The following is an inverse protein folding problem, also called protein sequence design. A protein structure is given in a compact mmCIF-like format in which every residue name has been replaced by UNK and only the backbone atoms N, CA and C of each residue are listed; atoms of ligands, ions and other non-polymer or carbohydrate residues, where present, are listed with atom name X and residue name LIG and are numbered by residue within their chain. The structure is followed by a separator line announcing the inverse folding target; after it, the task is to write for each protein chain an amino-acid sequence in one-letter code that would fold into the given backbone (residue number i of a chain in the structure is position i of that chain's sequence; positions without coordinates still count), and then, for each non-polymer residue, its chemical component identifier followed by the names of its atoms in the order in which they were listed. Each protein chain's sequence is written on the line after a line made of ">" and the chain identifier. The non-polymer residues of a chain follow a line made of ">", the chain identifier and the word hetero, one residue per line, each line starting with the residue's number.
data_IF_971346104579
#
_entry.id   IF_971346104579
#
_cell.length_a   1.000
_cell.length_b   1.000
_cell.length_c   1.000
_cell.angle_alpha   90.00
_cell.angle_beta   90.00
_cell.angle_gamma   90.00
#
_symmetry.space_group_name_H-M   'P 1'
#
loop_
_entity.id
_entity.type
_entity.pdbx_description
1 polymer ?
#
# COMPACT_ATOMS: atom_id res chain seq x y z
N UNK A 1 -21.41 -18.06 3.90
CA UNK A 1 -21.00 -18.24 2.95
C UNK A 1 -21.81 -19.03 2.13
N UNK A 2 -22.30 -18.21 1.05
CA UNK A 2 -23.12 -19.67 0.06
C UNK A 2 -22.07 -20.19 -0.21
N UNK A 3 -22.32 -21.60 -1.10
CA UNK A 3 -22.15 -22.44 -1.76
C UNK A 3 -22.59 -22.17 -2.95
N UNK A 4 -21.48 -22.05 -4.07
CA UNK A 4 -21.76 -21.95 -5.55
C UNK A 4 -21.61 -23.43 -6.03
N UNK A 5 -21.84 -24.42 -7.28
CA UNK A 5 -21.52 -25.38 -7.59
C UNK A 5 -20.51 -24.80 -9.14
N UNK A 6 -20.87 -23.27 -9.45
CA UNK A 6 -19.98 -23.36 -10.95
C UNK A 6 -19.74 -21.95 -10.88
N UNK A 7 -19.25 -21.56 -11.51
CA UNK A 7 -18.34 -19.55 -11.84
C UNK A 7 -19.75 -19.03 -11.84
N UNK A 8 -20.44 -19.88 -13.22
CA UNK A 8 -21.63 -19.19 -14.05
C UNK A 8 -22.59 -19.06 -12.67
N UNK A 9 -23.03 -19.73 -11.34
CA UNK A 9 -23.86 -19.72 -10.59
C UNK A 9 -23.18 -18.60 -9.57
N UNK A 10 -22.27 -18.13 -9.62
CA UNK A 10 -21.34 -17.64 -8.55
C UNK A 10 -21.75 -16.05 -9.20
N UNK A 11 -21.35 -16.01 -10.39
CA UNK A 11 -21.52 -14.38 -10.91
C UNK A 11 -22.86 -13.92 -10.83
N UNK A 12 -23.94 -14.61 -10.57
CA UNK A 12 -25.31 -14.67 -10.87
C UNK A 12 -26.03 -14.46 -10.11
N UNK A 13 -25.24 -15.27 -8.54
CA UNK A 13 -25.80 -14.71 -7.46
C UNK A 13 -25.81 -13.60 -6.62
N UNK A 14 -23.64 -13.46 -6.83
CA UNK A 14 -23.31 -12.06 -6.99
C UNK A 14 -24.00 -11.01 -7.45
N UNK A 15 -24.57 -11.01 -8.73
CA UNK A 15 -25.23 -10.16 -9.79
C UNK A 15 -26.40 -9.73 -9.08
N UNK A 16 -27.18 -11.26 -8.52
CA UNK A 16 -28.49 -10.85 -7.77
C UNK A 16 -28.34 -10.05 -5.69
N UNK A 17 -27.19 -10.01 -5.81
CA UNK A 17 -26.50 -9.40 -4.60
C UNK A 17 -26.33 -8.13 -4.89
N UNK A 18 -26.26 -7.54 -6.02
CA UNK A 18 -26.04 -5.90 -6.43
C UNK A 18 -24.36 -5.79 -7.20
N UNK A 19 -23.28 -6.79 -7.02
CA UNK A 19 -22.48 -7.11 -7.79
C UNK A 19 -22.56 -6.77 -8.83
N UNK A 20 -22.72 -5.50 -9.77
CA UNK A 20 -23.33 -5.64 -11.05
C UNK A 20 -22.42 -5.10 -11.96
N UNK A 21 -21.22 -4.55 -11.52
CA UNK A 21 -20.31 -4.40 -12.44
C UNK A 21 -19.18 -5.32 -13.00
N UNK A 22 -18.25 -5.10 -13.93
CA UNK A 22 -17.23 -5.70 -14.39
C UNK A 22 -15.95 -5.62 -14.00
N UNK A 23 -15.06 -5.93 -13.44
CA UNK A 23 -13.79 -5.46 -13.12
C UNK A 23 -12.76 -6.49 -14.26
N UNK A 24 -12.27 -6.09 -14.78
CA UNK A 24 -10.71 -6.44 -15.40
C UNK A 24 -9.43 -5.39 -14.58
N UNK A 25 -8.44 -6.25 -14.71
CA UNK A 25 -6.92 -6.26 -14.33
C UNK A 25 -6.37 -5.99 -15.23
N UNK A 26 -5.52 -4.25 -14.94
CA UNK A 26 -4.79 -3.69 -15.98
C UNK A 26 -3.55 -4.16 -16.04
N UNK A 27 -2.78 -5.31 -16.25
CA UNK A 27 -1.64 -5.65 -16.48
C UNK A 27 -0.10 -4.27 -16.43
N UNK A 28 -0.77 -3.00 -16.32
CA UNK A 28 1.01 -2.04 -16.78
C UNK A 28 0.56 -1.17 -15.22
N UNK A 29 -0.50 -1.25 -14.49
CA UNK A 29 -1.09 -0.46 -13.49
C UNK A 29 -1.19 -1.37 -12.42
N UNK A 30 -0.77 -0.98 -10.84
CA UNK A 30 -1.23 -1.83 -9.88
C UNK A 30 -2.54 -1.60 -9.91
N UNK A 31 -3.71 -1.75 -10.39
CA UNK A 31 -5.31 -1.18 -10.01
C UNK A 31 -6.15 -2.38 -10.87
N UNK A 32 -7.06 -2.35 -10.51
CA UNK A 32 -8.28 -3.11 -11.24
C UNK A 32 -9.08 -1.54 -12.33
N UNK A 33 -10.11 -2.07 -13.50
CA UNK A 33 -10.44 -1.13 -14.06
C UNK A 33 -12.08 -1.66 -14.04
N UNK A 34 -13.12 -0.85 -13.51
CA UNK A 34 -14.30 -1.33 -13.85
C UNK A 34 -14.47 -0.55 -15.38
N UNK A 35 -15.16 -1.68 -16.11
CA UNK A 35 -15.73 -1.39 -17.45
C UNK A 35 -17.33 -0.34 -17.84
N UNK A 36 -17.90 -0.40 -16.61
CA UNK A 36 -19.13 -0.07 -16.43
C UNK A 36 -19.14 1.47 -15.65
N UNK A 37 -18.48 2.46 -15.19
CA UNK A 37 -18.00 3.05 -14.53
C UNK A 37 -16.64 4.07 -15.00
N UNK A 38 -15.92 3.71 -15.88
CA UNK A 38 -14.94 3.96 -16.35
C UNK A 38 -14.00 4.60 -15.30
N UNK A 39 -13.62 3.83 -14.02
CA UNK A 39 -12.64 3.76 -12.95
C UNK A 39 -11.52 2.74 -12.91
N UNK A 40 -10.55 3.44 -12.95
CA UNK A 40 -9.45 2.65 -12.31
C UNK A 40 -9.43 2.45 -11.12
N UNK A 41 -9.05 1.91 -10.10
CA UNK A 41 -9.10 1.45 -8.77
C UNK A 41 -7.75 0.94 -8.25
N UNK A 42 -6.70 1.77 -7.67
CA UNK A 42 -5.82 1.51 -6.96
C UNK A 42 -6.28 0.30 -5.83
N UNK A 43 -5.16 -0.38 -5.17
CA UNK A 43 -5.37 -1.48 -3.93
C UNK A 43 -5.77 -0.85 -2.97
N UNK A 44 -5.91 0.15 -2.57
CA UNK A 44 -6.34 1.10 -1.18
C UNK A 44 -7.89 1.51 -1.38
N UNK A 45 -8.31 1.58 -3.22
CA UNK A 45 -9.55 2.15 -3.37
C UNK A 45 -10.69 1.15 -3.57
N UNK A 46 -10.88 0.05 -3.75
CA UNK A 46 -11.56 -1.24 -3.24
C UNK A 46 -11.27 -2.52 -2.42
N UNK A 47 -11.99 -2.99 -1.88
CA UNK A 47 -12.07 -3.90 -1.01
C UNK A 47 -12.76 -5.64 -1.73
N UNK A 48 -12.19 -6.78 -1.75
CA UNK A 48 -12.82 -8.06 -1.88
C UNK A 48 -13.97 -8.05 -0.60
N UNK A 49 -15.08 -8.48 -1.19
CA UNK A 49 -15.87 -8.82 -0.01
C UNK A 49 -16.02 -10.60 -0.26
N UNK A 50 -15.99 -10.74 -1.44
CA UNK A 50 -16.68 -12.91 -1.70
C UNK A 50 -15.12 -13.13 -2.42
N UNK A 51 -14.75 -14.35 -1.81
CA UNK A 51 -13.67 -15.33 -2.93
C UNK A 51 -14.41 -16.46 -3.34
N UNK A 52 -14.37 -16.83 -4.46
CA UNK A 52 -15.38 -18.13 -5.10
C UNK A 52 -14.09 -18.94 -5.72
N UNK A 53 -13.35 -20.16 -5.50
CA UNK A 53 -12.42 -20.85 -6.54
C UNK A 53 -13.89 -22.08 -7.08
N UNK A 54 -13.25 -22.05 -8.21
CA UNK A 54 -14.07 -23.74 -9.21
C UNK A 54 -12.82 -23.96 -9.75
N UNK A 55 -12.32 -25.82 -9.89
CA UNK A 55 -12.00 -26.39 -10.28
C UNK A 55 -12.86 -26.59 -11.91
N UNK A 56 -12.05 -26.49 -12.82
CA UNK A 56 -12.59 -26.99 -14.09
C UNK A 56 -12.89 -28.13 -14.63
N UNK A 57 -14.07 -28.65 -15.19
CA UNK A 57 -14.25 -29.75 -15.51
C UNK A 57 -13.54 -30.35 -16.50
N UNK A 58 -12.64 -29.96 -17.12
CA UNK A 58 -11.67 -29.89 -18.57
C UNK A 58 -10.75 -30.36 -18.14
N UNK A 59 -9.86 -30.05 -17.52
CA UNK A 59 -8.59 -30.01 -17.06
C UNK A 59 -8.32 -29.94 -15.32
N UNK A 60 -7.63 -30.91 -14.35
CA UNK A 60 -7.31 -30.47 -13.14
C UNK A 60 -6.13 -29.30 -13.04
N UNK A 61 -5.55 -28.66 -13.99
CA UNK A 61 -4.80 -27.33 -13.88
C UNK A 61 -5.64 -26.34 -14.65
N UNK A 62 -7.03 -26.27 -15.03
CA UNK A 62 -7.62 -24.86 -14.89
C UNK A 62 -8.64 -24.69 -13.59
N UNK A 63 -8.60 -24.15 -12.46
CA UNK A 63 -8.97 -23.33 -11.43
C UNK A 63 -9.47 -22.01 -12.32
N UNK A 64 -10.70 -21.80 -11.67
CA UNK A 64 -11.56 -20.45 -11.57
C UNK A 64 -11.37 -19.70 -10.39
N UNK A 65 -11.37 -18.45 -10.48
CA UNK A 65 -11.50 -17.68 -9.18
C UNK A 65 -11.89 -16.77 -9.57
N UNK A 66 -13.53 -16.43 -8.86
CA UNK A 66 -14.39 -15.26 -9.06
C UNK A 66 -14.18 -14.24 -7.68
N UNK A 67 -14.33 -12.91 -7.65
CA UNK A 67 -14.08 -11.83 -7.06
C UNK A 67 -14.84 -11.19 -6.84
N UNK A 68 -15.67 -11.09 -5.73
CA UNK A 68 -16.79 -9.71 -5.45
C UNK A 68 -16.03 -8.92 -4.87
N UNK A 69 -16.21 -7.35 -5.47
CA UNK A 69 -15.06 -6.13 -5.49
C UNK A 69 -16.33 -5.09 -5.00
N UNK A 70 -15.90 -4.35 -4.29
CA UNK A 70 -16.87 -2.85 -3.40
C UNK A 70 -15.58 -2.14 -3.21
N UNK A 71 -16.05 -0.75 -3.82
CA UNK A 71 -15.24 0.69 -3.88
C UNK A 71 -16.13 1.34 -2.72
N UNK A 72 -16.35 1.94 -1.80
CA UNK A 72 -16.92 2.65 -1.24
C UNK A 72 -16.56 4.16 -1.59
N UNK A 73 -15.50 4.38 -2.07
CA UNK A 73 -14.95 5.30 -2.70
C UNK A 73 -15.74 5.92 -3.78
N UNK A 74 -15.88 4.64 -5.05
CA UNK A 74 -16.37 5.09 -5.70
C UNK A 74 -18.01 4.41 -5.64
N UNK A 75 -18.77 4.24 -4.93
CA UNK A 75 -19.88 3.87 -4.73
C UNK A 75 -20.44 2.65 -5.49
N UNK A 76 -19.10 1.64 -6.16
CA UNK A 76 -19.34 0.39 -6.68
C UNK A 76 -19.18 -0.69 -6.33
N UNK A 77 -19.40 -1.87 -7.14
CA UNK A 77 -19.87 -3.35 -6.50
C UNK A 77 -19.93 -3.90 -8.02
N UNK A 78 -19.03 -4.85 -7.98
CA UNK A 78 -18.92 -5.60 -8.95
C UNK A 78 -17.97 -7.24 -9.12
N UNK A 79 -17.75 -7.70 -10.29
CA UNK A 79 -17.03 -9.04 -10.20
C UNK A 79 -15.59 -8.81 -10.64
N UNK A 80 -14.84 -9.41 -10.53
CA UNK A 80 -13.79 -9.66 -10.95
C UNK A 80 -12.96 -11.04 -11.32
N UNK A 81 -12.99 -11.56 -12.63
CA UNK A 81 -13.09 -13.13 -13.12
C UNK A 81 -11.95 -13.36 -13.85
N UNK A 82 -11.16 -14.39 -13.07
CA UNK A 82 -9.67 -14.33 -13.32
C UNK A 82 -9.32 -16.09 -13.64
N UNK A 83 -8.54 -16.95 -14.33
CA UNK A 83 -8.18 -18.05 -14.68
C UNK A 83 -6.97 -18.12 -13.74
N UNK A 84 -7.09 -19.30 -13.27
CA UNK A 84 -5.43 -19.62 -12.74
C UNK A 84 -5.28 -21.17 -12.65
N UNK A 85 -4.21 -21.32 -13.34
CA UNK A 85 -3.44 -22.17 -14.27
C UNK A 85 -2.63 -21.85 -15.51
N UNK A 86 -2.00 -22.89 -16.09
CA UNK A 86 -0.83 -22.56 -17.47
C UNK A 86 -1.59 -21.08 -18.08
N UNK A 87 -2.87 -20.80 -18.11
CA UNK A 87 -3.06 -19.58 -18.94
C UNK A 87 -3.50 -18.44 -17.84
N UNK A 88 -2.85 -18.79 -16.94
CA UNK A 88 -3.29 -17.54 -15.52
C UNK A 88 -1.67 -16.35 -15.94
N UNK A 89 -2.51 -15.16 -16.62
CA UNK A 89 -1.83 -13.98 -16.29
C UNK A 89 -1.51 -13.98 -15.18
N UNK A 90 -0.04 -14.18 -14.82
CA UNK A 90 0.69 -14.71 -13.87
C UNK A 90 0.97 -13.11 -13.05
N UNK A 91 0.50 -12.18 -13.31
CA UNK A 91 0.82 -10.38 -13.18
C UNK A 91 -0.75 -10.49 -12.37
N UNK A 92 -1.79 -11.30 -12.97
CA UNK A 92 -3.06 -11.13 -12.15
C UNK A 92 -2.87 -11.61 -10.58
N UNK A 93 -2.60 -12.97 -10.65
CA UNK A 93 -2.65 -13.78 -9.81
C UNK A 93 -1.47 -13.15 -8.70
N UNK A 94 -0.16 -12.45 -9.02
CA UNK A 94 0.43 -11.63 -7.58
C UNK A 94 -0.60 -11.08 -7.59
N UNK A 95 -1.02 -9.84 -8.07
CA UNK A 95 -1.76 -8.93 -7.56
C UNK A 95 -3.29 -9.23 -6.76
N UNK A 96 -3.65 -10.24 -6.96
CA UNK A 96 -4.84 -11.02 -6.00
C UNK A 96 -4.50 -11.66 -5.34
N UNK A 97 -2.83 -11.98 -5.03
CA UNK A 97 -2.32 -12.60 -3.80
C UNK A 97 -1.69 -11.56 -2.86
N UNK A 98 -1.61 -10.59 -3.48
CA UNK A 98 -1.64 -9.45 -2.03
C UNK A 98 -2.92 -8.80 -2.01
N UNK A 99 -3.44 -8.95 -2.54
CA UNK A 99 -5.56 -8.23 -1.95
C UNK A 99 -5.51 -9.34 -1.31
N UNK A 100 -5.39 -10.97 -1.35
CA UNK A 100 -5.68 -12.10 -0.22
C UNK A 100 -5.02 -12.02 0.91
N UNK A 101 -4.15 -11.41 1.24
CA UNK A 101 -3.29 -10.76 2.50
C UNK A 101 -3.79 -9.54 3.63
N UNK A 102 -5.10 -8.89 2.72
CA UNK A 102 -5.71 -8.11 3.61
C UNK A 102 -7.18 -8.25 3.65
N UNK A 103 -7.59 -9.07 4.91
CA UNK A 103 -8.88 -9.16 5.70
C UNK A 103 -9.62 -7.77 5.75
N UNK A 104 -10.28 -7.90 5.35
CA UNK A 104 -11.59 -6.74 5.37
C UNK A 104 -12.22 -6.93 5.99
N UNK A 105 -12.19 -6.31 7.28
CA UNK A 105 -12.77 -5.39 8.39
C UNK A 105 -12.61 -3.96 8.34
N UNK A 106 -13.89 -3.42 8.07
CA UNK A 106 -14.23 -2.10 8.34
C UNK A 106 -13.60 -1.43 9.64
N UNK A 107 -12.38 -1.18 9.17
CA UNK A 107 -11.05 -0.38 10.08
C UNK A 107 -11.85 0.89 10.82
N UNK A 108 -12.50 0.50 12.02
CA UNK A 108 -12.25 2.06 12.68
C UNK A 108 -10.90 2.58 12.25
N UNK A 109 -10.78 3.67 12.29
CA UNK A 109 -9.14 4.92 12.67
C UNK A 109 -8.75 4.01 13.17
N UNK A 110 -6.86 2.97 12.63
CA UNK A 110 -6.51 2.92 13.63
C UNK A 110 -6.61 3.99 15.09
N UNK A 111 -6.92 3.49 16.11
CA UNK A 111 -6.40 4.55 17.29
C UNK A 111 -5.09 4.52 17.70
N UNK A 112 -4.12 5.62 17.47
CA UNK A 112 -2.77 5.87 17.96
C UNK A 112 -2.59 6.04 19.04
N UNK A 113 -1.79 5.59 19.75
CA UNK A 113 -1.61 5.98 21.27
C UNK A 113 -0.60 7.19 20.82
N UNK A 114 -0.58 8.62 22.24
CA UNK A 114 -0.96 9.79 21.84
C UNK A 114 1.16 9.86 21.81
N UNK A 115 2.05 8.86 22.07
CA UNK A 115 3.40 8.89 21.68
C UNK A 115 3.75 8.90 20.18
N UNK A 116 2.82 8.06 19.36
CA UNK A 116 2.66 7.52 17.95
C UNK A 116 2.29 8.52 17.23
N UNK A 117 1.33 9.60 17.62
CA UNK A 117 0.46 10.36 16.47
C UNK A 117 0.82 11.46 15.91
N UNK A 118 2.42 11.69 16.27
CA UNK A 118 3.02 12.97 15.39
C UNK A 118 3.98 11.58 14.36
N UNK A 119 4.36 11.05 15.08
CA UNK A 119 5.28 9.99 13.51
C UNK A 119 4.30 9.88 12.70
N UNK A 120 2.99 9.52 12.92
CA UNK A 120 2.08 9.05 12.19
C UNK A 120 1.73 10.05 11.26
N UNK A 121 1.76 10.79 11.44
CA UNK A 121 1.07 12.44 10.73
C UNK A 121 2.38 12.79 9.40
N UNK A 122 3.67 12.51 10.12
CA UNK A 122 4.93 12.40 8.74
C UNK A 122 4.99 11.53 7.87
N UNK A 123 4.42 10.68 8.24
CA UNK A 123 4.20 9.29 7.16
C UNK A 123 2.87 9.27 6.07
N UNK A 124 2.00 10.75 6.85
CA UNK A 124 1.14 11.63 5.26
C UNK A 124 1.95 12.35 4.28
N UNK A 125 3.18 12.93 4.85
CA UNK A 125 4.14 13.95 3.88
C UNK A 125 4.64 12.89 2.82
N UNK A 126 5.20 11.52 3.69
CA UNK A 126 5.76 10.59 3.18
C UNK A 126 5.18 10.26 2.01
N UNK A 127 3.92 9.85 2.35
CA UNK A 127 3.32 9.03 1.21
C UNK A 127 2.75 10.48 0.48
N UNK A 128 2.94 11.64 0.69
CA UNK A 128 2.54 12.55 -0.44
C UNK A 128 3.96 12.61 -1.79
N UNK A 129 5.50 12.43 -0.76
CA UNK A 129 6.37 12.25 -1.73
C UNK A 129 5.99 11.10 -2.80
N UNK A 130 5.77 9.64 -2.45
CA UNK A 130 5.61 8.87 -3.19
C UNK A 130 4.28 9.07 -3.96
N UNK A 131 3.54 9.82 -3.80
CA UNK A 131 2.80 10.67 -5.40
C UNK A 131 3.25 11.60 -5.74
N UNK A 132 3.96 12.46 -5.30
CA UNK A 132 4.65 13.30 -6.26
C UNK A 132 5.27 13.01 -7.45
N UNK A 133 6.46 11.51 -7.02
CA UNK A 133 7.07 10.96 -7.84
C UNK A 133 6.34 10.01 -8.63
N UNK A 134 5.02 9.36 -8.90
CA UNK A 134 4.54 8.92 -9.43
C UNK A 134 3.95 9.76 -10.48
N UNK A 135 3.67 10.95 -10.18
CA UNK A 135 2.89 11.92 -10.94
C UNK A 135 3.84 12.89 -11.51
N UNK A 136 5.31 12.75 -11.47
CA UNK A 136 6.29 13.08 -12.03
C UNK A 136 6.32 12.57 -12.92
N UNK A 137 6.93 11.25 -12.86
CA UNK A 137 6.84 10.18 -13.59
C UNK A 137 6.23 10.23 -14.95
N UNK A 138 4.88 9.69 -14.71
CA UNK A 138 3.50 9.80 -15.43
C UNK A 138 3.39 11.08 -16.59
N UNK A 139 3.63 12.17 -16.12
CA UNK A 139 3.91 13.42 -16.88
C UNK A 139 4.93 13.12 -17.91
N UNK A 140 6.45 12.59 -17.46
CA UNK A 140 7.40 12.57 -18.55
C UNK A 140 8.14 13.74 -17.87
N UNK A 141 8.31 14.06 -16.82
CA UNK A 141 9.23 14.92 -16.02
C UNK A 141 10.64 14.57 -16.02
N UNK A 142 11.65 15.43 -16.29
CA UNK A 142 12.81 15.12 -16.36
C UNK A 142 13.38 14.41 -14.86
N UNK A 143 13.77 13.52 -14.93
CA UNK A 143 14.67 12.63 -14.01
C UNK A 143 14.73 13.46 -12.32
N UNK A 144 15.70 14.63 -12.91
CA UNK A 144 16.89 15.59 -12.19
C UNK A 144 16.08 16.15 -11.41
N UNK A 145 14.59 16.65 -11.87
CA UNK A 145 13.79 17.71 -11.19
C UNK A 145 13.00 16.71 -10.02
N UNK A 146 12.36 15.62 -10.59
CA UNK A 146 11.76 14.61 -9.98
C UNK A 146 12.95 14.43 -8.14
N UNK A 147 14.46 13.70 -8.81
CA UNK A 147 15.03 13.64 -8.20
C UNK A 147 15.89 14.84 -6.94
N UNK A 148 15.57 15.95 -7.86
CA UNK A 148 15.90 16.98 -6.68
C UNK A 148 14.83 17.51 -5.40
N UNK A 149 13.85 17.18 -5.86
CA UNK A 149 12.63 17.46 -4.76
C UNK A 149 13.10 16.32 -3.83
N UNK A 150 12.94 14.89 -4.26
CA UNK A 150 12.84 13.77 -3.65
C UNK A 150 14.14 13.27 -2.40
N UNK A 151 15.66 14.07 -3.04
CA UNK A 151 16.80 14.74 -2.11
C UNK A 151 16.42 15.65 -1.16
N UNK A 152 15.93 16.85 -1.92
CA UNK A 152 15.21 17.47 -0.57
C UNK A 152 14.48 17.08 0.59
N UNK A 153 13.55 16.32 0.14
CA UNK A 153 12.22 15.99 0.54
C UNK A 153 12.97 15.08 2.19
N UNK A 154 13.69 14.28 1.68
CA UNK A 154 14.88 13.06 2.16
C UNK A 154 15.79 14.28 2.98
N UNK A 155 16.39 14.90 2.95
CA UNK A 155 17.26 15.72 4.15
C UNK A 155 16.70 16.26 4.87
N UNK A 156 15.36 16.68 4.70
CA UNK A 156 15.18 18.11 5.55
C UNK A 156 14.05 17.05 6.66
N UNK A 157 13.30 16.46 6.03
CA UNK A 157 12.47 15.20 6.41
C UNK A 157 12.44 14.10 7.52
N UNK A 158 12.57 13.30 5.89
CA UNK A 158 11.99 11.51 6.04
C UNK A 158 13.82 11.14 6.08
N UNK A 159 14.74 11.64 6.67
CA UNK A 159 16.59 11.30 7.56
C UNK A 159 16.28 11.13 9.20
N UNK A 160 15.31 12.36 9.50
CA UNK A 160 15.47 12.75 10.55
C UNK A 160 14.02 12.01 10.85
N UNK A 161 13.27 11.03 10.66
CA UNK A 161 12.14 10.97 10.73
C UNK A 161 12.46 9.26 11.17
N UNK A 162 13.19 8.54 10.13
CA UNK A 162 14.42 7.34 10.11
C UNK A 162 14.68 7.40 11.77
N UNK A 163 15.45 8.76 11.68
CA UNK A 163 16.31 8.83 13.16
C UNK A 163 15.63 8.26 14.35
N UNK A 164 15.11 9.31 14.40
CA UNK A 164 13.82 9.36 15.55
C UNK A 164 13.38 7.90 15.88
N UNK A 165 12.70 7.09 15.04
CA UNK A 165 12.28 5.78 14.94
C UNK A 165 13.53 4.57 15.46
N UNK A 166 14.71 4.63 14.83
CA UNK A 166 15.93 4.04 14.98
C UNK A 166 16.41 4.38 16.86
N UNK A 167 16.07 5.84 17.00
CA UNK A 167 17.04 6.08 18.30
C UNK A 167 15.62 5.66 19.42
N UNK A 168 14.73 5.83 19.32
CA UNK A 168 13.82 6.57 20.51
C UNK A 168 12.53 5.03 20.27
N UNK A 169 12.17 4.65 18.74
CA UNK A 169 10.91 3.64 18.46
C UNK A 169 11.26 2.11 18.65
N UNK A 170 12.32 2.25 18.05
CA UNK A 170 12.71 0.55 17.60
C UNK A 170 13.46 0.13 18.74
N UNK A 171 14.25 0.77 19.72
CA UNK A 171 14.52 0.21 20.87
C UNK A 171 13.77 -0.38 22.20
N UNK A 172 12.55 0.24 21.70
CA UNK A 172 11.62 -0.70 22.64
C UNK A 172 10.99 -1.71 22.13
N UNK A 173 11.08 -1.81 21.17
CA UNK A 173 10.81 -3.67 20.54
C UNK A 173 12.17 -4.47 20.75
N UNK A 174 11.37 -6.03 21.36
CA UNK A 174 12.66 -7.20 21.38
C UNK A 174 13.31 -7.09 19.87
N UNK A 175 14.57 -7.47 20.52
CA UNK A 175 15.69 -7.62 19.20
C UNK A 175 15.72 -8.17 18.18
N UNK A 176 15.05 -9.53 18.23
CA UNK A 176 14.81 -10.82 17.77
C UNK A 176 13.02 -10.64 16.95
N UNK A 177 13.04 -9.47 17.35
CA UNK A 177 11.28 -9.04 16.55
C UNK A 177 11.50 -8.98 14.95
N UNK A 178 10.77 -9.79 14.59
CA UNK A 178 10.77 -10.46 12.74
C UNK A 178 10.62 -9.00 12.22
N UNK A 179 10.00 -7.81 12.59
CA UNK A 179 8.95 -7.04 12.18
C UNK A 179 10.03 -5.89 12.38
N UNK A 180 10.75 -5.90 13.52
CA UNK A 180 11.58 -4.91 13.77
C UNK A 180 13.22 -5.44 12.81
N UNK A 181 13.37 -6.23 12.59
CA UNK A 181 14.28 -6.54 11.80
C UNK A 181 13.79 -5.92 10.32
N UNK A 182 12.65 -6.38 9.71
CA UNK A 182 12.38 -5.86 8.63
C UNK A 182 12.49 -4.42 8.46
N UNK A 183 11.76 -3.43 9.46
CA UNK A 183 12.23 -1.99 9.63
C UNK A 183 13.02 -1.39 9.27
N UNK A 184 14.33 -2.26 10.19
CA UNK A 184 15.76 -1.95 9.74
C UNK A 184 16.15 -1.89 8.33
N UNK A 185 16.06 -2.90 8.34
CA UNK A 185 16.18 -3.55 6.45
C UNK A 185 15.93 -2.80 5.41
N UNK A 186 14.46 -2.26 5.60
CA UNK A 186 13.50 -1.36 4.69
C UNK A 186 13.90 0.17 4.77
N UNK A 187 14.73 0.34 5.70
CA UNK A 187 15.50 1.84 5.85
C UNK A 187 16.62 1.99 5.50
N UNK A 188 17.41 0.73 5.34
CA UNK A 188 18.79 0.73 5.13
C UNK A 188 18.72 0.62 3.50
N UNK A 189 17.32 0.03 3.07
CA UNK A 189 17.69 -0.08 1.35
C UNK A 189 17.13 1.32 0.85
N UNK A 190 16.38 2.09 1.51
CA UNK A 190 15.87 3.32 1.53
C UNK A 190 16.42 4.86 1.39
N UNK A 191 17.98 4.54 2.82
CA UNK A 191 18.69 5.26 2.65
C UNK A 191 19.70 5.13 1.55
N UNK A 192 20.31 3.87 1.46
CA UNK A 192 20.96 3.58 0.05
C UNK A 192 20.22 4.20 -1.29
N UNK A 193 18.91 4.43 -1.63
CA UNK A 193 18.54 4.43 -2.65
C UNK A 193 18.72 6.24 -3.10
N UNK A 194 18.41 6.46 -1.44
CA UNK A 194 18.55 8.48 -1.59
C UNK A 194 19.57 8.59 -1.57
N UNK A 195 20.71 8.08 -0.95
CA UNK A 195 21.93 8.71 -0.65
C UNK A 195 22.59 8.18 -2.24
N UNK A 196 22.27 7.88 -3.32
CA UNK A 196 22.89 7.64 -5.21
C UNK A 196 22.61 9.43 -5.10
N UNK A 197 23.65 9.76 -5.89
CA UNK A 197 23.92 11.06 -6.72
C UNK A 197 23.38 10.87 -7.44
N UNK A 198 23.22 10.25 -8.46
CA UNK A 198 22.07 9.93 -9.40
C UNK A 198 20.83 8.83 -9.64
N UNK A 199 20.03 9.43 -9.56
CA UNK A 199 18.73 8.37 -9.66
C UNK A 199 17.76 8.43 -11.18
N UNK A 200 18.28 7.39 -11.13
CA UNK A 200 16.97 6.13 -12.60
C UNK A 200 16.19 6.02 -12.50
N UNK A 201 15.05 6.23 -13.50
CA UNK A 201 13.60 5.74 -13.58
C UNK A 201 13.31 4.72 -12.29
N UNK A 202 14.45 3.83 -12.56
CA UNK A 202 14.14 2.62 -11.88
C UNK A 202 14.40 2.75 -10.22
N UNK A 203 15.12 3.47 -9.93
CA UNK A 203 15.55 4.61 -8.20
C UNK A 203 14.38 4.68 -7.83
N UNK A 204 14.02 5.87 -8.62
CA UNK A 204 12.54 6.44 -8.35
C UNK A 204 11.70 5.87 -8.11
N UNK A 205 11.25 5.04 -8.80
CA UNK A 205 10.25 3.89 -8.71
C UNK A 205 10.35 2.98 -7.44
N UNK A 206 11.35 2.67 -7.40
CA UNK A 206 11.71 1.61 -6.05
C UNK A 206 11.55 2.52 -4.63
N UNK A 207 12.25 3.59 -5.12
CA UNK A 207 11.87 5.00 -3.86
C UNK A 207 10.07 4.88 -3.49
N UNK A 208 9.23 5.19 -4.24
CA UNK A 208 8.18 6.12 -4.28
C UNK A 208 7.27 4.09 -3.98
N UNK A 209 7.62 3.06 -4.28
CA UNK A 209 7.06 1.49 -4.09
C UNK A 209 7.91 1.65 -2.57
N UNK A 210 9.28 1.07 -2.47
CA UNK A 210 9.17 0.63 -1.17
C UNK A 210 9.15 1.56 0.53
N UNK A 211 9.23 2.80 -0.05
CA UNK A 211 8.91 3.70 1.19
C UNK A 211 6.99 3.86 1.60
N UNK A 212 6.01 3.89 0.42
CA UNK A 212 4.85 3.51 1.03
C UNK A 212 4.38 2.30 1.43
N UNK A 213 5.28 1.10 0.73
CA UNK A 213 5.22 -0.55 1.33
C UNK A 213 5.91 -0.71 3.10
N UNK A 214 6.81 0.48 2.93
CA UNK A 214 7.47 0.68 4.79
C UNK A 214 6.63 1.29 5.20
N UNK A 215 5.84 2.44 5.19
CA UNK A 215 5.08 3.29 5.77
C UNK A 215 3.55 2.50 6.27
N UNK A 216 3.35 1.90 5.30
CA UNK A 216 1.55 1.19 5.62
C UNK A 216 2.41 -0.49 6.45
N UNK A 217 3.39 -0.54 6.28
CA UNK A 217 4.17 -1.97 7.06
C UNK A 217 3.61 -1.35 8.52
N UNK A 218 4.57 -0.63 9.43
CA UNK A 218 5.07 0.58 10.04
C UNK A 218 3.71 0.75 10.89
N UNK A 219 2.64 1.74 9.76
CA UNK A 219 1.17 1.49 10.68
C UNK A 219 0.33 0.53 10.08
N UNK A 220 0.30 -0.79 9.83
CA UNK A 220 -0.37 -1.50 9.66
C UNK A 220 -0.45 -3.06 10.66
N UNK A 221 0.93 -3.18 11.26
CA UNK A 221 1.66 -3.85 11.54
C UNK A 221 3.01 -3.53 13.04
N UNK A 222 3.77 -2.83 12.80
CA UNK A 222 4.97 -2.54 13.57
C UNK A 222 4.36 -1.58 15.11
N UNK A 223 3.91 -0.28 14.40
CA UNK A 223 3.02 0.36 15.43
C UNK A 223 2.00 -0.26 16.69
N UNK A 224 1.38 -0.87 16.18
CA UNK A 224 0.21 -2.20 16.52
C UNK A 224 0.87 -2.82 17.47
N UNK A 225 1.75 -4.09 17.29
CA UNK A 225 2.95 -4.16 17.80
C UNK A 225 3.41 -3.73 19.20
N UNK A 226 3.81 -2.70 18.78
CA UNK A 226 4.44 -1.48 19.34
C UNK A 226 3.52 -1.36 20.92
N UNK A 227 2.20 -1.12 20.68
CA UNK A 227 1.25 -0.56 20.90
C UNK A 227 0.70 -1.23 22.34
N UNK A 228 0.91 -2.77 21.85
CA UNK A 228 0.39 -4.02 22.08
C UNK A 228 1.28 -4.30 23.60
N UNK A 229 2.62 -4.05 23.39
CA UNK A 229 4.09 -4.51 24.09
C UNK A 229 4.42 -3.75 25.15
N UNK A 230 4.23 -2.39 25.14
CA UNK A 230 4.36 -1.04 25.89
C UNK A 230 3.80 -0.59 26.66
N UNK A 231 3.91 0.01 27.62
CA UNK A 231 2.58 0.67 28.36
C UNK A 231 2.45 1.95 28.09
N UNK A 232 1.90 2.58 28.67
CA UNK A 232 1.61 3.94 28.32
C UNK A 232 2.57 4.77 28.77
N UNK A 233 2.81 4.84 30.02
CA UNK A 233 3.83 5.57 30.10
C UNK A 233 4.47 6.29 29.19
N UNK A 234 5.75 4.87 28.49
CA UNK A 234 6.63 4.56 27.98
C UNK A 234 6.29 5.12 26.45
N UNK A 235 5.41 4.62 26.09
CA UNK A 235 4.51 5.60 24.77
C UNK A 235 4.48 6.87 24.63
N UNK A 236 4.31 7.31 26.11
CA UNK A 236 4.10 9.40 26.40
C UNK A 236 5.62 9.74 26.35
N UNK A 237 6.37 9.01 26.73
CA UNK A 237 7.56 9.70 26.69
C UNK A 237 8.14 9.63 25.63
N UNK A 238 7.86 9.10 23.95
CA UNK A 238 8.25 9.24 22.82
C UNK A 238 7.50 10.27 22.29
N UNK A 239 6.23 11.22 23.04
CA UNK A 239 5.64 12.41 22.18
C UNK A 239 6.21 12.86 21.33
N UNK A 240 7.54 13.57 21.90
CA UNK A 240 8.11 14.98 21.11
C UNK A 240 9.26 14.56 20.24
N UNK A 241 10.03 13.06 19.84
CA UNK A 241 10.88 12.58 19.66
C UNK A 241 10.65 12.92 17.93
N UNK A 242 9.51 12.97 17.56
CA UNK A 242 9.45 13.70 15.73
C UNK A 242 9.44 14.79 15.66
N UNK A 243 9.66 15.57 14.21
CA UNK A 243 9.89 16.50 14.03
C UNK A 243 9.52 18.02 14.35
N UNK A 244 10.08 18.29 15.06
CA UNK A 244 9.62 19.73 15.94
C UNK A 244 9.27 20.59 15.31
N UNK A 245 9.71 21.39 14.20
CA UNK A 245 8.89 22.06 12.75
C UNK A 245 8.07 21.69 12.29
N UNK A 246 6.93 22.11 12.01
CA UNK A 246 5.91 21.84 10.54
C UNK A 246 6.71 21.69 9.42
N UNK A 247 5.87 20.18 8.89
CA UNK A 247 6.22 20.56 7.37
C UNK A 247 6.12 21.28 6.26
N UNK A 248 6.57 21.87 5.70
CA UNK A 248 6.87 23.24 4.80
C UNK A 248 7.13 22.41 2.96
N UNK A 249 6.06 22.19 2.48
CA UNK A 249 6.27 21.76 1.35
C UNK A 249 7.12 22.90 0.13
N UNK A 250 8.61 22.33 -0.55
CA UNK A 250 9.21 23.16 -1.35
C UNK A 250 8.15 23.21 -2.66
N UNK A 251 7.73 24.12 -2.47
CA UNK A 251 6.52 24.30 -4.15
C UNK A 251 7.89 25.04 -4.86
N UNK A 252 9.08 25.41 -4.80
CA UNK A 252 10.25 26.18 -6.11
C UNK A 252 9.92 25.47 -7.64
N UNK A 253 10.09 24.12 -7.67
CA UNK A 253 9.44 23.44 -8.75
C UNK A 253 8.58 22.49 -8.46
N UNK A 254 7.44 22.89 -8.46
CA UNK A 254 6.32 22.30 -8.49
C UNK A 254 6.10 21.31 -9.74
N UNK A 255 6.91 20.03 -10.05
CA UNK A 255 6.89 19.27 -11.35
C UNK A 255 5.30 18.36 -11.25
N UNK A 256 4.66 18.05 -9.84
CA UNK A 256 3.97 17.12 -10.01
C UNK A 256 2.19 18.19 -10.04
N UNK A 257 2.18 19.39 -10.00
CA UNK A 257 1.33 20.46 -10.76
C UNK A 257 0.61 19.56 -12.19
#
# INVERSE_FOLDING_TARGET
>A
MENYETAAEALNGLHSKGYTMDFSILQDQDCIYCHGSSHALSADEFMIDEVYRFEGDSDPGDEMIVYAISSEKFQIRGTLFNAFGLYADSNATKLVEKLRYRPSLKRKPIKRADGLIKLSREHHHALLLCWKIKQGLAKGIALSRIAAYTDWFYKNYLLQHFRSEEQHVFPLLDKNNPDLILAIDQHSKLKTLFEKDEKSKEDLVQIQVLLGEHIRFEERILFNVLQSQVTSEILTSIKDIAHKDKFIDNETDAFWK
#
